data_IF_444426047201
#
_entry.id   IF_444426047201
#
_cell.length_a   1.000
_cell.length_b   1.000
_cell.length_c   1.000
_cell.angle_alpha   90.00
_cell.angle_beta   90.00
_cell.angle_gamma   90.00
#
_symmetry.space_group_name_H-M   'P 1'
#
loop_
_entity.id
_entity.type
_entity.pdbx_description
1 polymer ?
#
# COMPACT_ATOMS: atom_id res chain seq x y z
N UNK A 1 -7.98 -3.60 -9.25
CA UNK A 1 -8.13 -2.17 -8.96
C UNK A 1 -7.23 -0.95 -9.24
N UNK A 2 -5.68 -1.40 -9.32
CA UNK A 2 -4.88 -0.65 -9.67
C UNK A 2 -5.33 -0.46 -10.78
N UNK A 3 -4.75 -1.00 -12.08
CA UNK A 3 -5.70 -1.07 -12.93
C UNK A 3 -6.78 -0.13 -13.20
N UNK A 4 -7.41 -0.35 -12.61
CA UNK A 4 -8.69 0.46 -12.77
C UNK A 4 -8.32 1.70 -12.46
N UNK A 5 -7.64 1.85 -11.06
CA UNK A 5 -7.26 3.45 -11.06
C UNK A 5 -6.64 4.26 -11.78
N UNK A 6 -5.67 3.41 -12.47
CA UNK A 6 -4.97 4.44 -13.72
C UNK A 6 -5.82 4.30 -14.67
N UNK A 7 -6.98 3.41 -15.41
CA UNK A 7 -7.49 3.81 -16.43
C UNK A 7 -8.70 5.04 -15.87
N UNK A 8 -9.14 5.16 -14.76
CA UNK A 8 -10.05 6.07 -14.63
C UNK A 8 -9.00 7.64 -14.10
N UNK A 9 -7.41 7.89 -14.57
CA UNK A 9 -6.69 8.76 -14.38
C UNK A 9 -6.49 8.76 -15.88
N UNK A 10 -5.94 7.70 -16.51
CA UNK A 10 -5.72 7.89 -18.19
C UNK A 10 -6.68 8.93 -19.13
N UNK A 11 -7.93 9.26 -18.90
CA UNK A 11 -8.93 9.64 -19.19
C UNK A 11 -8.73 11.54 -19.29
N UNK A 12 -7.22 11.92 -18.85
CA UNK A 12 -6.96 13.43 -18.46
C UNK A 12 -5.76 13.83 -18.65
N UNK A 13 -4.91 14.41 -19.04
CA UNK A 13 -3.53 14.73 -19.52
C UNK A 13 -3.30 15.13 -18.02
N UNK A 14 -1.54 14.57 -17.55
CA UNK A 14 -1.13 15.34 -16.56
C UNK A 14 0.30 16.24 -16.79
N UNK A 15 0.29 16.57 -18.12
CA UNK A 15 1.45 17.34 -18.91
C UNK A 15 1.84 18.82 -18.17
N UNK A 16 0.65 19.21 -17.57
CA UNK A 16 0.46 20.51 -16.70
C UNK A 16 0.97 20.62 -15.29
N UNK A 17 1.18 19.44 -14.87
CA UNK A 17 0.63 19.27 -12.79
C UNK A 17 2.03 19.25 -12.54
N UNK A 18 2.66 19.32 -11.11
CA UNK A 18 4.04 19.52 -10.78
C UNK A 18 3.53 18.43 -9.67
N UNK A 19 4.26 17.18 -9.37
CA UNK A 19 4.11 15.90 -8.27
C UNK A 19 3.62 16.96 -7.13
N UNK A 20 2.88 15.99 -6.50
CA UNK A 20 2.38 16.72 -5.10
C UNK A 20 1.35 18.12 -5.60
N UNK A 21 0.76 19.10 -6.35
CA UNK A 21 0.34 19.81 -6.72
C UNK A 21 -1.59 19.70 -6.26
N UNK A 22 -2.32 20.64 -5.86
CA UNK A 22 -3.23 20.54 -5.34
C UNK A 22 -4.76 19.83 -6.41
N UNK A 23 -4.11 19.98 -7.80
CA UNK A 23 -5.31 20.05 -8.80
C UNK A 23 -4.95 18.17 -9.09
N UNK A 24 -3.33 17.37 -8.63
CA UNK A 24 -3.23 16.39 -9.46
C UNK A 24 -3.38 15.80 -8.36
N UNK A 25 -3.02 16.05 -7.20
CA UNK A 25 -3.61 15.22 -5.18
C UNK A 25 -4.85 14.86 -5.84
N UNK A 26 -6.18 15.87 -5.79
CA UNK A 26 -7.62 16.04 -5.61
C UNK A 26 -8.42 14.93 -6.87
N UNK A 27 -7.58 14.72 -8.20
CA UNK A 27 -7.80 14.07 -9.06
C UNK A 27 -7.34 12.27 -8.44
N UNK A 28 -6.27 11.91 -7.61
CA UNK A 28 -5.67 11.12 -7.27
C UNK A 28 -6.81 10.69 -5.83
N UNK A 29 -6.77 11.43 -5.15
CA UNK A 29 -7.77 11.41 -4.31
C UNK A 29 -9.35 10.82 -4.45
N UNK A 30 -9.94 11.16 -5.78
CA UNK A 30 -10.77 11.14 -6.17
C UNK A 30 -11.28 9.53 -6.80
N UNK A 31 -10.32 9.16 -7.24
CA UNK A 31 -9.74 7.80 -7.98
C UNK A 31 -9.77 6.53 -7.09
N UNK A 32 -8.78 6.67 -5.99
CA UNK A 32 -8.92 6.17 -4.86
C UNK A 32 -10.06 6.12 -4.00
N UNK A 33 -11.02 7.12 -3.67
CA UNK A 33 -12.33 7.10 -3.52
C UNK A 33 -13.30 6.19 -4.30
N UNK A 34 -13.50 6.60 -5.43
CA UNK A 34 -14.37 5.33 -6.55
C UNK A 34 -13.90 4.13 -6.30
N UNK A 35 -12.62 3.65 -6.48
CA UNK A 35 -12.07 2.32 -6.18
C UNK A 35 -12.72 1.83 -4.69
N UNK A 36 -12.45 2.43 -4.01
CA UNK A 36 -12.88 2.12 -2.09
C UNK A 36 -14.49 2.07 -2.40
N UNK A 37 -15.25 2.86 -3.04
CA UNK A 37 -16.55 2.79 -3.20
C UNK A 37 -17.25 1.73 -3.66
N UNK A 38 -16.45 1.25 -5.02
CA UNK A 38 -17.05 0.15 -5.45
C UNK A 38 -16.56 -1.22 -4.99
N UNK A 39 -15.48 -1.19 -3.63
CA UNK A 39 -15.48 -2.14 -2.74
C UNK A 39 -16.47 -2.60 -1.14
N UNK A 40 -16.97 -1.89 -1.03
CA UNK A 40 -17.62 -1.15 0.40
C UNK A 40 -19.29 -1.22 -0.08
N UNK A 41 -19.84 -1.54 -0.98
CA UNK A 41 -21.33 -1.88 -1.11
C UNK A 41 -21.97 -2.89 -0.61
N UNK A 42 -21.26 -3.72 0.10
CA UNK A 42 -21.98 -4.80 1.09
C UNK A 42 -22.08 -4.12 2.38
N UNK A 43 -22.60 -4.25 3.32
CA UNK A 43 -22.26 -3.56 4.83
C UNK A 43 -23.27 -4.00 6.25
N UNK A 44 -22.62 -4.35 7.36
CA UNK A 44 -22.46 -3.95 8.71
C UNK A 44 -22.58 -5.76 9.59
N UNK A 45 -22.13 -4.95 10.79
CA UNK A 45 -21.97 -4.46 11.82
C UNK A 45 -20.99 -4.38 12.93
N UNK A 46 -20.69 -3.98 13.87
CA UNK A 46 -19.54 -4.61 14.72
C UNK A 46 -19.86 -3.70 16.36
N UNK A 47 -20.13 -4.14 17.45
CA UNK A 47 -20.81 -4.16 18.30
C UNK A 47 -20.06 -5.21 19.81
N UNK A 48 -19.15 -5.48 19.59
CA UNK A 48 -18.31 -7.07 20.77
C UNK A 48 -17.18 -6.97 21.27
N UNK A 49 -16.26 -5.43 20.76
CA UNK A 49 -14.82 -4.96 20.94
C UNK A 49 -14.31 -4.07 22.26
N UNK A 50 -15.45 -4.43 23.50
CA UNK A 50 -15.43 -3.77 24.56
C UNK A 50 -15.32 -4.83 25.73
N UNK A 51 -14.86 -5.59 25.44
CA UNK A 51 -14.97 -7.02 26.88
C UNK A 51 -13.84 -6.24 27.55
N UNK A 52 -13.80 -6.22 28.84
CA UNK A 52 -12.83 -5.84 29.74
C UNK A 52 -11.87 -6.81 30.14
N UNK A 53 -11.96 -8.14 30.00
CA UNK A 53 -11.21 -9.50 30.01
C UNK A 53 -10.22 -9.19 28.71
N UNK A 54 -10.70 -8.95 27.40
CA UNK A 54 -9.79 -8.80 26.31
C UNK A 54 -8.90 -7.77 26.10
N UNK A 55 -9.43 -6.06 26.75
CA UNK A 55 -8.91 -5.25 27.24
C UNK A 55 -7.24 -5.20 27.86
N UNK A 56 -7.56 -6.48 29.12
CA UNK A 56 -6.64 -6.41 30.24
C UNK A 56 -4.99 -7.73 29.70
N UNK A 57 -5.59 -8.66 28.75
CA UNK A 57 -4.83 -9.14 27.52
C UNK A 57 -3.93 -8.46 27.18
N UNK A 58 -4.53 -7.48 26.26
CA UNK A 58 -4.11 -6.61 25.11
C UNK A 58 -3.01 -5.51 26.01
N UNK A 59 -3.04 -4.74 27.15
CA UNK A 59 -2.43 -4.03 28.17
C UNK A 59 -1.26 -4.73 28.99
N UNK A 60 -1.42 -6.13 28.64
CA UNK A 60 0.05 -6.57 28.84
C UNK A 60 0.78 -7.50 28.07
N UNK A 61 0.48 -6.83 27.01
CA UNK A 61 1.32 -7.29 25.82
C UNK A 61 2.01 -6.47 25.52
N UNK A 62 1.49 -5.11 25.28
CA UNK A 62 1.97 -3.86 25.24
C UNK A 62 3.30 -3.21 25.99
N UNK A 63 3.69 -3.74 27.04
CA UNK A 63 5.26 -3.99 27.94
C UNK A 63 6.46 -4.31 27.62
N UNK A 64 6.21 -5.30 26.81
CA UNK A 64 6.96 -5.99 25.99
C UNK A 64 7.70 -5.81 25.03
N UNK A 65 7.81 -4.25 24.20
CA UNK A 65 8.26 -3.81 22.94
C UNK A 65 7.24 -4.51 21.51
N UNK A 66 7.27 -3.43 20.89
CA UNK A 66 6.28 -3.54 19.59
C UNK A 66 6.26 -4.61 18.65
N UNK A 67 5.55 -5.57 19.04
CA UNK A 67 4.88 -6.62 17.85
C UNK A 67 4.71 -5.40 16.72
N UNK A 68 5.33 -5.33 15.47
CA UNK A 68 4.87 -5.25 14.36
C UNK A 68 3.61 -5.57 13.76
N UNK A 69 2.54 -5.05 14.02
CA UNK A 69 1.02 -5.35 14.12
C UNK A 69 0.61 -4.91 12.75
N UNK A 70 1.53 -5.68 11.82
CA UNK A 70 1.22 -5.36 9.92
C UNK A 70 2.27 -6.48 9.28
N UNK A 71 1.89 -7.65 8.85
CA UNK A 71 2.63 -8.74 8.59
C UNK A 71 2.43 -8.84 6.71
N UNK A 72 2.29 -7.77 6.22
CA UNK A 72 2.40 -8.11 4.58
C UNK A 72 4.07 -7.88 4.15
N UNK A 73 4.43 -8.34 3.74
CA UNK A 73 6.14 -7.82 3.17
C UNK A 73 6.07 -7.90 1.43
N UNK A 74 6.56 -7.31 0.90
CA UNK A 74 6.75 -7.65 -0.59
C UNK A 74 8.23 -7.92 -1.12
N UNK A 75 8.09 -8.68 -1.55
CA UNK A 75 9.72 -9.11 -2.93
C UNK A 75 9.27 -8.82 -4.04
N UNK A 76 10.16 -8.05 -4.71
CA UNK A 76 10.54 -7.84 -5.86
C UNK A 76 11.67 -8.42 -6.62
N UNK A 77 11.65 -9.12 -7.80
CA UNK A 77 12.85 -9.65 -8.25
C UNK A 77 12.99 -9.20 -9.93
N UNK A 78 14.62 -8.90 -9.93
CA UNK A 78 14.51 -9.09 -11.94
C UNK A 78 15.77 -9.38 -11.93
N UNK A 79 16.14 -10.07 -12.52
CA UNK A 79 17.10 -11.25 -13.30
C UNK A 79 17.93 -10.80 -14.54
N UNK A 80 19.21 -11.25 -14.59
CA UNK A 80 19.93 -11.33 -16.31
C UNK A 80 19.03 -11.78 -17.22
N UNK A 81 18.23 -12.72 -17.09
CA UNK A 81 17.87 -13.11 -18.28
C UNK A 81 16.19 -12.49 -18.37
N UNK A 82 15.89 -11.54 -17.87
CA UNK A 82 14.66 -10.93 -17.96
C UNK A 82 13.42 -11.98 -17.25
N UNK A 83 13.81 -12.51 -16.40
CA UNK A 83 12.93 -12.82 -15.13
C UNK A 83 12.21 -11.96 -14.49
N UNK A 84 11.00 -11.86 -13.94
CA UNK A 84 10.48 -11.06 -13.32
C UNK A 84 9.60 -11.26 -12.18
N UNK A 85 10.06 -11.53 -11.24
CA UNK A 85 8.82 -11.91 -10.07
C UNK A 85 8.42 -10.77 -8.80
N UNK A 86 6.97 -10.79 -8.88
CA UNK A 86 6.62 -9.56 -7.76
C UNK A 86 5.86 -10.58 -6.68
N UNK A 87 5.82 -10.74 -5.26
CA UNK A 87 5.63 -11.83 -4.09
C UNK A 87 4.85 -10.92 -3.07
N UNK A 88 4.27 -10.59 -3.16
CA UNK A 88 3.67 -10.50 -1.98
C UNK A 88 3.00 -11.15 -0.81
N UNK A 89 3.48 -11.16 0.58
CA UNK A 89 2.43 -12.39 0.75
C UNK A 89 2.28 -11.61 2.59
N UNK A 90 1.34 -12.10 3.16
CA UNK A 90 0.69 -11.66 4.72
C UNK A 90 0.14 -13.11 5.49
N UNK A 91 0.24 -12.74 6.68
CA UNK A 91 -0.06 -13.27 7.92
C UNK A 91 -0.94 -12.25 8.19
N UNK A 92 -1.61 -11.16 7.94
CA UNK A 92 -2.87 -10.35 8.22
C UNK A 92 -1.63 -9.73 9.45
N UNK A 93 -2.71 -10.19 10.80
CA UNK A 93 -1.56 -8.89 11.97
C UNK A 93 -1.54 -10.41 12.65
N UNK A 94 -1.56 -11.45 12.28
CA UNK A 94 -1.31 -12.96 12.77
C UNK A 94 -2.33 -13.41 14.12
N UNK A 95 -2.63 -14.39 13.90
CA UNK A 95 -3.74 -15.05 14.76
C UNK A 95 -3.28 -15.32 16.18
N UNK A 96 -1.63 -15.55 16.24
CA UNK A 96 -1.24 -15.20 17.83
C UNK A 96 -1.32 -17.12 18.03
N UNK A 97 -1.57 -18.23 17.10
CA UNK A 97 -1.49 -19.24 17.30
C UNK A 97 0.31 -19.99 16.06
N UNK A 98 0.77 -20.79 17.22
CA UNK A 98 1.81 -20.90 16.74
C UNK A 98 1.85 -22.75 16.91
N UNK A 99 1.79 -23.00 15.46
CA UNK A 99 1.83 -25.17 15.36
C UNK A 99 2.76 -25.08 16.14
N UNK A 100 2.46 -26.37 16.97
CA UNK A 100 3.58 -27.28 18.16
C UNK A 100 4.97 -27.83 17.59
N UNK A 101 6.15 -27.16 17.27
CA UNK A 101 7.33 -27.95 17.06
C UNK A 101 7.70 -27.62 15.84
N UNK A 102 6.85 -26.45 15.14
CA UNK A 102 7.23 -26.05 13.64
C UNK A 102 7.69 -24.77 13.57
N UNK A 103 7.73 -23.54 14.86
CA UNK A 103 7.42 -22.13 14.50
C UNK A 103 6.76 -21.35 13.64
N UNK A 104 5.73 -22.49 13.15
CA UNK A 104 4.63 -21.24 12.35
C UNK A 104 3.80 -20.89 13.04
N UNK A 105 3.67 -19.94 12.60
CA UNK A 105 2.43 -18.77 13.00
C UNK A 105 1.39 -18.46 12.14
N UNK A 106 0.05 -18.77 12.36
CA UNK A 106 -1.15 -19.23 11.74
C UNK A 106 -1.94 -17.75 10.89
N UNK A 107 -2.26 -17.40 10.20
CA UNK A 107 -2.71 -16.63 9.75
C UNK A 107 -3.74 -15.70 10.38
N UNK A 108 -4.74 -14.52 10.09
CA UNK A 108 -5.69 -13.92 10.58
C UNK A 108 -6.34 -13.41 9.58
N UNK A 109 -6.22 -13.86 8.29
CA UNK A 109 -6.84 -13.34 7.16
C UNK A 109 -8.62 -13.45 7.12
N UNK A 110 -8.82 -14.30 8.08
CA UNK A 110 -10.66 -14.19 7.78
C UNK A 110 -10.89 -13.04 9.12
N UNK A 111 -10.01 -13.04 10.36
CA UNK A 111 -10.12 -12.15 11.12
C UNK A 111 -9.67 -10.20 10.72
N UNK A 112 -9.60 -10.03 9.83
CA UNK A 112 -8.99 -8.88 9.33
C UNK A 112 -10.29 -8.14 8.94
N UNK A 113 -10.56 -6.88 9.60
CA UNK A 113 -11.73 -5.98 9.05
C UNK A 113 -12.20 -5.81 7.41
N UNK A 114 -11.26 -5.33 7.19
CA UNK A 114 -10.69 -4.83 6.05
C UNK A 114 -10.71 -5.63 4.84
N UNK A 115 -10.85 -7.04 4.83
CA UNK A 115 -11.17 -7.79 4.31
C UNK A 115 -12.51 -8.90 3.93
N UNK A 116 -13.21 -8.39 5.17
CA UNK A 116 -14.65 -9.35 5.55
C UNK A 116 -15.59 -8.30 5.45
N UNK A 117 -16.16 -8.03 4.11
CA UNK A 117 -16.99 -6.73 3.90
C UNK A 117 -18.25 -7.50 4.71
N UNK A 118 -18.84 -8.33 5.04
CA UNK A 118 -20.36 -8.78 5.27
C UNK A 118 -19.81 -8.92 6.72
N UNK A 119 -19.13 -9.11 7.42
CA UNK A 119 -19.09 -8.82 8.97
C UNK A 119 -17.75 -10.51 9.01
N UNK A 120 -17.33 -10.34 10.45
CA UNK A 120 -16.70 -11.67 10.69
C UNK A 120 -17.88 -12.49 10.53
N UNK A 121 -16.89 -13.84 10.82
CA UNK A 121 -17.69 -15.23 10.64
C UNK A 121 -18.77 -15.62 9.39
N UNK A 122 -19.22 -14.22 8.50
CA UNK A 122 -19.66 -14.59 7.70
C UNK A 122 -19.51 -14.82 6.31
N UNK A 123 -18.19 -15.66 6.46
CA UNK A 123 -17.67 -15.59 5.04
C UNK A 123 -17.29 -17.12 4.54
N UNK A 124 -18.45 -17.43 3.70
CA UNK A 124 -18.81 -18.95 3.28
C UNK A 124 -17.22 -19.50 3.00
N UNK A 125 -17.05 -20.99 4.15
CA UNK A 125 -16.07 -22.67 4.14
C UNK A 125 -15.67 -22.15 2.65
N UNK A 126 -14.48 -23.36 2.67
CA UNK A 126 -14.13 -23.31 1.65
C UNK A 126 -13.60 -22.58 0.31
N UNK A 127 -14.39 -21.06 0.46
CA UNK A 127 -13.80 -20.13 -0.31
C UNK A 127 -12.78 -19.45 0.03
N UNK A 128 -11.80 -18.76 -1.00
CA UNK A 128 -10.70 -17.85 -1.15
C UNK A 128 -11.13 -16.36 -0.85
N UNK A 129 -10.87 -15.74 0.27
CA UNK A 129 -11.25 -14.41 0.59
C UNK A 129 -10.32 -13.49 -0.67
N UNK A 130 -10.71 -11.97 -0.72
CA UNK A 130 -10.01 -11.17 -1.49
C UNK A 130 -9.38 -10.27 -1.15
N UNK A 131 -7.84 -10.53 -0.88
CA UNK A 131 -7.09 -9.42 -0.38
C UNK A 131 -6.72 -8.37 -0.92
N UNK A 132 -5.85 -7.46 -0.28
CA UNK A 132 -5.14 -6.01 -0.66
C UNK A 132 -3.81 -5.87 -1.40
N UNK A 133 -3.64 -7.20 -1.34
CA UNK A 133 -2.30 -7.53 -1.73
C UNK A 133 -2.57 -7.31 -3.56
N UNK A 134 -1.39 -7.11 -4.06
CA UNK A 134 -1.66 -6.20 -5.39
C UNK A 134 0.14 -6.25 -6.15
N UNK A 135 0.73 -7.85 -5.94
CA UNK A 135 1.68 -7.57 -6.34
C UNK A 135 1.73 -7.24 -7.98
N UNK A 136 2.62 -6.59 -8.63
CA UNK A 136 2.34 -5.82 -9.85
C UNK A 136 3.75 -5.94 -10.97
N UNK A 137 3.41 -6.05 -12.21
CA UNK A 137 4.50 -6.02 -13.11
C UNK A 137 3.69 -5.02 -14.49
N UNK A 138 4.12 -4.01 -14.18
CA UNK A 138 4.31 -2.90 -15.37
C UNK A 138 4.74 -2.97 -16.29
N UNK A 139 4.52 -2.68 -17.89
CA UNK A 139 5.45 -2.91 -18.82
C UNK A 139 5.06 -1.15 -19.43
N UNK A 140 6.01 -0.37 -19.34
CA UNK A 140 6.10 0.85 -19.54
C UNK A 140 6.12 0.95 -20.99
N UNK A 141 6.32 2.35 -21.89
CA UNK A 141 6.76 2.66 -22.52
C UNK A 141 8.33 2.65 -23.23
N UNK A 142 8.94 2.55 -24.25
CA UNK A 142 10.20 2.39 -24.11
C UNK A 142 10.92 0.95 -23.73
N UNK A 143 10.43 -0.01 -23.74
CA UNK A 143 10.92 -1.54 -23.21
C UNK A 143 11.10 -1.18 -21.20
N UNK A 144 10.57 0.13 -20.81
CA UNK A 144 10.91 -0.15 -19.27
C UNK A 144 10.17 -1.15 -18.61
N UNK A 145 10.25 -2.14 -17.80
CA UNK A 145 9.83 -2.59 -17.05
C UNK A 145 9.62 -2.33 -15.55
N UNK A 146 8.52 -2.51 -14.82
CA UNK A 146 8.72 -2.53 -13.47
C UNK A 146 7.80 -3.43 -12.84
N UNK A 147 8.86 -3.88 -11.60
CA UNK A 147 8.50 -4.95 -10.95
C UNK A 147 8.05 -4.36 -9.13
N UNK A 148 6.89 -4.21 -8.81
CA UNK A 148 6.53 -3.18 -7.73
C UNK A 148 5.63 -4.37 -6.84
N UNK A 149 5.28 -3.90 -5.47
CA UNK A 149 4.30 -4.09 -4.82
C UNK A 149 4.51 -3.33 -3.54
N UNK A 150 3.50 -3.91 -2.77
CA UNK A 150 3.80 -3.08 -1.21
C UNK A 150 3.07 -3.70 0.30
N UNK A 151 3.33 -3.81 1.24
CA UNK A 151 2.99 -4.29 2.22
C UNK A 151 2.34 -3.18 2.96
N UNK A 152 1.17 -3.28 3.45
CA UNK A 152 -0.04 -1.77 3.99
C UNK A 152 -0.90 -2.26 4.19
N UNK A 153 -1.76 -3.16 4.38
CA UNK A 153 -3.48 -3.41 4.03
C UNK A 153 -4.28 -2.64 3.02
N UNK A 154 -4.97 -1.82 3.55
CA UNK A 154 -5.99 -0.97 2.69
C UNK A 154 -4.45 -0.36 2.03
N UNK A 155 -3.78 0.13 2.50
CA UNK A 155 -2.98 1.16 1.52
C UNK A 155 -2.43 1.23 0.94
N UNK A 156 -1.67 -0.34 0.76
CA UNK A 156 -1.17 -1.07 -0.34
C UNK A 156 -1.30 -0.83 -2.01
N UNK A 157 -2.52 -0.45 -2.45
CA UNK A 157 -2.95 0.26 -4.03
C UNK A 157 -2.91 1.73 -3.82
N UNK A 158 -2.89 2.27 -2.96
CA UNK A 158 -2.49 3.62 -2.84
C UNK A 158 -0.93 4.06 -2.73
N UNK A 159 0.13 3.23 -2.27
CA UNK A 159 1.12 3.07 -2.44
C UNK A 159 1.79 2.78 -3.75
N UNK A 160 1.33 1.81 -4.41
CA UNK A 160 1.68 1.53 -5.68
C UNK A 160 1.24 2.24 -7.27
N UNK A 161 -0.03 2.59 -6.55
CA UNK A 161 -0.27 3.69 -7.45
C UNK A 161 0.54 5.17 -7.29
N UNK A 162 0.58 5.42 -6.43
CA UNK A 162 1.62 6.59 -6.16
C UNK A 162 2.79 6.93 -6.76
N UNK A 163 3.66 5.06 -6.44
CA UNK A 163 4.93 4.97 -7.01
C UNK A 163 4.94 4.75 -8.48
N UNK A 164 3.77 4.15 -9.35
CA UNK A 164 3.74 3.83 -10.61
C UNK A 164 3.50 5.65 -11.49
N UNK A 165 2.26 6.08 -10.74
CA UNK A 165 1.99 7.84 -11.06
C UNK A 165 2.97 8.74 -11.00
N UNK A 166 4.34 8.61 -10.14
CA UNK A 166 5.87 8.81 -10.18
C UNK A 166 6.56 8.90 -11.22
N UNK A 167 6.80 7.70 -10.96
CA UNK A 167 7.39 7.06 -12.62
C UNK A 167 6.63 6.84 -13.61
N UNK A 168 5.88 7.52 -13.90
CA UNK A 168 4.78 7.31 -15.26
C UNK A 168 4.48 8.66 -15.76
N UNK A 169 3.62 9.44 -14.96
CA UNK A 169 3.34 11.02 -15.17
C UNK A 169 4.33 11.98 -15.06
N UNK A 170 5.35 11.50 -13.93
CA UNK A 170 6.27 12.68 -13.45
C UNK A 170 7.82 12.20 -14.00
N UNK A 171 8.07 11.16 -14.61
CA UNK A 171 9.37 10.52 -15.11
C UNK A 171 10.13 10.65 -13.99
N UNK A 172 10.01 10.49 -12.76
CA UNK A 172 10.76 10.46 -11.72
C UNK A 172 12.03 9.10 -11.15
N UNK A 173 13.51 9.71 -10.90
CA UNK A 173 13.84 8.42 -10.99
C UNK A 173 13.33 7.59 -9.33
N UNK A 174 13.73 6.39 -9.58
CA UNK A 174 13.13 5.51 -9.14
C UNK A 174 13.28 5.60 -7.73
N UNK A 175 14.01 5.46 -6.73
CA UNK A 175 14.91 6.06 -5.38
C UNK A 175 13.59 7.01 -4.76
N UNK A 176 13.09 8.30 -5.79
CA UNK A 176 12.91 9.53 -5.66
C UNK A 176 11.25 9.00 -5.64
N UNK A 177 10.82 8.31 -6.34
CA UNK A 177 9.75 7.78 -6.77
C UNK A 177 8.89 7.05 -5.36
N UNK A 178 9.72 6.14 -4.62
CA UNK A 178 9.19 5.07 -4.14
C UNK A 178 9.15 6.39 -2.69
N UNK A 179 10.32 6.72 -2.29
CA UNK A 179 10.58 8.10 -1.57
C UNK A 179 9.70 9.17 -1.28
N UNK A 180 9.19 9.19 -2.52
CA UNK A 180 8.34 10.85 -2.80
C UNK A 180 6.69 10.59 -1.60
N UNK A 181 6.52 11.67 -0.85
CA UNK A 181 5.51 11.84 0.17
C UNK A 181 4.28 11.71 -0.27
N UNK A 182 3.03 10.27 0.27
CA UNK A 182 2.25 9.65 -0.08
C UNK A 182 1.26 10.47 0.86
N UNK A 183 0.01 9.74 0.44
CA UNK A 183 -1.04 10.48 0.68
C UNK A 183 -2.18 9.14 0.57
N UNK A 184 -3.13 9.02 1.21
CA UNK A 184 -4.48 7.59 1.36
C UNK A 184 -5.67 8.19 1.79
N UNK A 185 -6.37 8.20 1.47
CA UNK A 185 -7.82 8.55 1.60
C UNK A 185 -8.61 7.55 1.74
N UNK A 186 -9.16 7.23 2.66
CA UNK A 186 -10.18 6.22 3.38
C UNK A 186 -11.30 6.50 4.55
N UNK A 187 -12.30 5.91 4.03
CA UNK A 187 -13.32 6.78 4.95
C UNK A 187 -13.71 8.16 5.30
N UNK A 188 -13.44 8.75 4.17
CA UNK A 188 -13.68 10.07 4.50
C UNK A 188 -12.74 11.11 4.88
N UNK A 189 -11.40 10.10 4.96
CA UNK A 189 -10.38 11.18 5.89
C UNK A 189 -8.97 10.93 5.24
N UNK A 190 -8.77 12.27 4.70
CA UNK A 190 -7.60 12.08 3.86
C UNK A 190 -5.97 12.38 4.71
N UNK A 191 -5.20 11.18 4.90
CA UNK A 191 -4.16 10.99 5.21
C UNK A 191 -2.94 11.64 4.32
N UNK A 192 -2.13 12.74 5.38
CA UNK A 192 -0.79 13.04 4.19
C UNK A 192 0.09 12.84 5.28
N UNK A 193 1.45 12.56 4.22
CA UNK A 193 2.73 12.68 4.79
C UNK A 193 3.32 13.93 5.10
N UNK A 194 4.63 13.96 5.18
CA UNK A 194 4.97 15.49 5.40
C UNK A 194 5.83 15.69 3.86
N UNK A 195 5.51 16.84 3.56
CA UNK A 195 6.24 17.58 2.07
C UNK A 195 4.91 18.20 1.24
N UNK A 196 3.43 17.62 1.86
CA UNK A 196 2.12 18.72 1.11
C UNK A 196 2.70 19.87 1.63
N UNK A 197 2.29 20.42 1.00
CA UNK A 197 2.58 22.16 1.46
C UNK A 197 1.21 22.88 2.04
N UNK A 198 1.45 23.09 3.01
CA UNK A 198 -0.08 24.07 3.61
C UNK A 198 -0.92 24.57 3.04
N UNK A 199 -0.31 25.32 1.51
CA UNK A 199 -1.46 26.16 0.87
C UNK A 199 -1.90 25.02 0.48
N UNK A 200 -1.76 24.04 -0.09
CA UNK A 200 -2.29 22.78 -0.73
C UNK A 200 -3.15 21.75 -0.12
N UNK A 201 -2.98 21.31 1.15
CA UNK A 201 -3.74 20.94 1.90
C UNK A 201 -4.91 21.77 2.44
N UNK A 202 -4.37 23.54 2.01
CA UNK A 202 -5.74 24.42 2.53
C UNK A 202 -6.96 24.59 1.08
N UNK A 203 -5.89 23.93 0.18
CA UNK A 203 -6.77 24.24 -1.22
C UNK A 203 -7.98 22.73 -1.35
N UNK A 204 -7.40 21.66 -1.16
CA UNK A 204 -7.58 20.28 -0.55
C UNK A 204 -8.93 20.43 0.45
N UNK A 205 -8.85 21.20 1.33
CA UNK A 205 -9.64 21.05 2.66
C UNK A 205 -10.92 21.57 2.43
N UNK A 206 -11.24 22.40 1.07
CA UNK A 206 -12.81 22.71 0.43
C UNK A 206 -13.80 21.37 0.04
N UNK A 207 -12.83 20.11 -0.43
CA UNK A 207 -13.59 18.97 -0.63
C UNK A 207 -13.32 17.79 0.11
N UNK A 208 -12.10 17.62 0.94
CA UNK A 208 -11.65 17.27 1.68
C UNK A 208 -11.73 17.38 3.24
N UNK A 209 -12.31 17.54 4.03
CA UNK A 209 -12.40 18.59 4.95
C UNK A 209 -12.11 18.00 6.37
N UNK A 210 -12.08 16.63 6.05
CA UNK A 210 -11.50 16.09 7.34
C UNK A 210 -9.85 15.08 6.42
N UNK A 211 -9.32 15.67 7.23
CA UNK A 211 -7.30 16.10 6.96
C UNK A 211 -6.57 15.71 8.27
N UNK A 212 -5.77 14.59 7.75
CA UNK A 212 -4.63 14.28 8.82
C UNK A 212 -3.62 14.50 8.22
N UNK A 213 -2.41 15.47 8.74
CA UNK A 213 -0.83 15.75 8.42
C UNK A 213 -0.19 15.25 9.23
N UNK A 214 0.28 14.07 9.34
CA UNK A 214 1.51 13.80 9.85
C UNK A 214 3.17 14.06 9.66
N UNK A 215 3.73 14.12 10.98
CA UNK A 215 5.03 14.79 11.14
C UNK A 215 5.74 13.78 10.96
N UNK A 216 5.98 12.82 10.67
CA UNK A 216 6.98 12.57 10.27
C UNK A 216 6.45 11.01 8.51
N UNK A 217 7.43 10.68 7.44
CA UNK A 217 7.42 9.14 6.75
C UNK A 217 6.63 7.92 7.88
N UNK A 218 5.69 7.32 7.68
CA UNK A 218 5.42 5.79 8.09
C UNK A 218 4.73 5.09 7.31
N UNK A 219 5.12 3.73 8.32
CA UNK A 219 4.28 2.32 7.78
C UNK A 219 3.07 2.44 7.50
N UNK A 220 2.24 3.26 7.83
CA UNK A 220 0.89 3.37 7.60
C UNK A 220 0.67 3.60 6.18
N UNK A 221 1.35 4.21 5.18
CA UNK A 221 1.54 4.59 3.96
C UNK A 221 2.10 3.31 2.78
N UNK A 222 2.16 2.22 3.84
CA UNK A 222 2.63 1.34 2.65
C UNK A 222 4.51 1.21 2.68
N UNK A 223 4.36 0.30 2.46
CA UNK A 223 6.38 0.13 2.15
C UNK A 223 6.31 -0.55 0.74
N UNK A 224 6.90 0.29 -0.24
CA UNK A 224 6.55 -0.28 -1.49
C UNK A 224 7.83 -0.59 -2.16
N UNK A 225 8.60 -2.17 -2.15
CA UNK A 225 10.07 -2.57 -3.03
C UNK A 225 10.00 -2.75 -4.25
N UNK A 226 10.70 -2.51 -5.17
CA UNK A 226 10.52 -2.29 -6.69
C UNK A 226 11.92 -2.28 -7.21
N UNK A 227 11.79 -3.03 -8.06
CA UNK A 227 12.68 -2.86 -9.40
C UNK A 227 12.33 -2.42 -10.53
N UNK A 228 13.27 -2.02 -11.21
CA UNK A 228 13.07 -1.58 -13.22
C UNK A 228 14.27 -1.93 -13.63
N UNK A 229 14.07 -2.21 -14.79
CA UNK A 229 14.73 -2.53 -16.17
C UNK A 229 14.72 -1.05 -16.70
N UNK A 230 15.54 -0.38 -16.98
CA UNK A 230 15.91 0.64 -17.73
C UNK A 230 15.32 0.53 -19.65
N UNK A 231 15.38 1.55 -19.88
CA UNK A 231 15.24 1.26 -21.49
C UNK A 231 16.43 1.12 -21.97
N UNK A 232 17.85 1.52 -21.26
CA UNK A 232 19.07 1.15 -21.85
C UNK A 232 19.57 0.04 -21.26
N UNK A 233 19.02 -0.99 -20.69
CA UNK A 233 19.38 -2.20 -19.97
C UNK A 233 19.67 -1.91 -18.50
N UNK A 234 19.61 -0.98 -18.04
CA UNK A 234 20.00 -0.70 -16.67
C UNK A 234 19.28 -1.26 -15.59
N UNK A 235 19.66 -2.08 -14.29
CA UNK A 235 18.91 -2.67 -13.65
C UNK A 235 18.70 -2.04 -12.26
N UNK A 236 18.01 -1.38 -11.71
CA UNK A 236 17.79 -0.47 -10.78
C UNK A 236 17.06 -0.92 -9.58
N UNK A 237 17.14 -0.76 -8.07
CA UNK A 237 16.05 -1.28 -7.25
C UNK A 237 15.93 0.15 -6.25
N UNK A 238 15.43 -0.40 -5.23
CA UNK A 238 14.24 0.95 -4.39
C UNK A 238 13.66 -0.04 -3.44
N UNK A 239 14.25 0.08 -1.97
CA UNK A 239 13.48 -0.48 -1.05
C UNK A 239 13.18 0.88 -0.20
N UNK A 240 12.01 0.53 0.19
CA UNK A 240 11.00 1.54 1.06
C UNK A 240 11.57 2.11 2.53
N UNK A 241 11.71 2.92 2.75
CA UNK A 241 12.35 2.91 4.18
C UNK A 241 11.53 3.09 5.22
N UNK A 242 10.16 3.19 5.06
CA UNK A 242 9.33 3.27 5.54
C UNK A 242 8.60 1.35 6.59
N UNK A 243 9.61 0.41 6.03
CA UNK A 243 9.51 -0.52 6.61
C UNK A 243 10.96 -0.96 6.75
N UNK A 244 11.79 -0.01 6.58
CA UNK A 244 13.50 -0.67 6.25
C UNK A 244 13.72 -1.44 5.28
N UNK A 245 13.31 -1.32 4.21
CA UNK A 245 13.33 -1.64 3.29
C UNK A 245 15.05 -1.68 2.53
N UNK A 246 15.20 -2.97 2.12
CA UNK A 246 16.70 -2.50 1.06
C UNK A 246 16.44 -2.92 -0.11
N UNK A 247 17.43 -2.32 -1.22
CA UNK A 247 17.54 -3.60 -2.45
C UNK A 247 18.87 -4.00 -2.50
N UNK A 248 19.22 -4.79 -3.57
CA UNK A 248 20.47 -5.43 -3.79
C UNK A 248 20.44 -5.88 -4.94
N UNK A 249 22.06 -5.64 -5.61
CA UNK A 249 22.21 -5.91 -6.68
C UNK A 249 23.48 -7.05 -6.64
N UNK A 250 23.55 -8.28 -7.03
CA UNK A 250 25.03 -8.89 -7.30
C UNK A 250 25.06 -8.81 -8.56
N UNK A 251 26.21 -8.08 -8.69
CA UNK A 251 27.55 -7.85 -9.76
C UNK A 251 27.85 -9.44 -9.51
N UNK A 252 27.56 -10.27 -10.45
CA UNK A 252 28.33 -11.55 -10.45
C UNK A 252 29.59 -11.33 -11.57
N UNK A 253 30.67 -11.22 -10.81
CA UNK A 253 32.28 -11.81 -11.41
C UNK A 253 32.21 -12.14 -12.67
#
# INVERSE_FOLDING_TARGET
MIAFTLALLESHSLDHHLPGDADYLRRLIRAICLTQHLRTTQSRKIEKLLDEDVLREYRQRLHKGGICSRGTTQISILDRQDNLASMTLSNGEGSGYVIPGTGIMMNNMLGEEDINPCGFHNWPEDERIASMMSPTLAFLDQGRIVVTGSGGSNRIRSAILQVLSNLIDFNMPLQQAVAFPRIHFEEGLLSMEPGVDQSVSSRLATEFPRQRQWDSKNLFFGGAHTVMLEANGGLIGAGDERRGGVWLSTETV
#
